data_IF_815206058430
#
_entry.id   IF_815206058430
#
_cell.length_a   1.000
_cell.length_b   1.000
_cell.length_c   1.000
_cell.angle_alpha   90.00
_cell.angle_beta   90.00
_cell.angle_gamma   90.00
#
_symmetry.space_group_name_H-M   'P 1'
#
loop_
_entity.id
_entity.type
_entity.pdbx_description
1 polymer ?
#
# COMPACT_ATOMS: atom_id res chain seq x y z
N UNK A 1 -6.93 0.46 9.12
CA UNK A 1 -6.53 0.47 7.97
C UNK A 1 -6.29 0.24 7.20
N UNK A 2 -7.26 -0.92 6.79
CA UNK A 2 -8.04 -1.10 5.08
C UNK A 2 -9.04 -0.26 4.48
N UNK A 3 -10.01 0.46 5.33
CA UNK A 3 -10.65 1.45 4.73
C UNK A 3 -9.93 3.01 4.78
N UNK A 4 -8.32 3.19 5.33
CA UNK A 4 -7.56 4.23 4.90
C UNK A 4 -7.08 4.01 3.74
N UNK A 5 -6.92 2.89 3.62
CA UNK A 5 -5.83 2.17 2.01
C UNK A 5 -7.03 2.58 0.76
N UNK A 6 -8.60 1.99 1.38
CA UNK A 6 -9.49 2.13 -0.13
C UNK A 6 -9.63 3.68 -0.17
N UNK A 7 -9.87 4.74 0.71
CA UNK A 7 -9.82 5.95 0.63
C UNK A 7 -8.58 6.45 -0.23
N UNK A 8 -7.48 6.24 0.72
CA UNK A 8 -5.98 6.50 -0.56
C UNK A 8 -5.88 6.16 -1.53
N UNK A 9 -6.77 5.18 -2.25
CA UNK A 9 -6.72 4.30 -3.81
C UNK A 9 -7.65 4.96 -4.72
N UNK A 10 -8.64 5.86 -4.19
CA UNK A 10 -9.78 6.75 -4.76
C UNK A 10 -9.05 7.73 -4.84
N UNK A 11 -8.39 8.90 -3.52
CA UNK A 11 -7.38 9.56 -3.75
C UNK A 11 -6.78 9.86 -4.54
N UNK A 12 -5.88 8.75 -5.00
CA UNK A 12 -4.40 8.74 -6.08
C UNK A 12 -5.24 7.96 -7.38
N UNK A 13 -7.03 7.63 -7.77
CA UNK A 13 -7.40 7.11 -9.22
C UNK A 13 -7.50 8.98 -9.79
N UNK A 14 -8.19 9.62 -8.85
CA UNK A 14 -8.30 10.75 -8.45
C UNK A 14 -7.16 12.02 -9.30
N UNK A 15 -6.14 11.30 -8.47
CA UNK A 15 -4.88 12.24 -9.15
C UNK A 15 -4.31 12.13 -10.25
N UNK A 16 -4.28 10.52 -10.54
CA UNK A 16 -3.99 9.66 -11.57
C UNK A 16 -5.09 10.70 -13.08
N UNK A 17 -5.79 10.63 -12.93
CA UNK A 17 -6.91 11.15 -14.06
C UNK A 17 -6.97 12.59 -14.39
N UNK A 18 -6.51 13.16 -13.27
CA UNK A 18 -6.23 14.73 -13.13
C UNK A 18 -4.93 15.17 -13.80
N UNK A 19 -3.91 14.30 -13.43
CA UNK A 19 -2.43 14.01 -14.08
C UNK A 19 -2.26 13.78 -15.41
N UNK A 20 -3.21 12.87 -15.95
CA UNK A 20 -3.12 12.40 -17.18
C UNK A 20 -3.90 12.97 -18.49
N UNK A 21 -5.05 14.25 -17.96
CA UNK A 21 -5.58 15.10 -18.60
C UNK A 21 -5.19 16.56 -18.59
N UNK A 22 -4.03 16.82 -17.55
CA UNK A 22 -2.91 17.94 -17.88
C UNK A 22 -1.72 17.85 -18.51
N UNK A 23 -1.21 16.18 -18.85
CA UNK A 23 -0.33 15.85 -19.64
C UNK A 23 -0.88 16.24 -21.55
N UNK A 24 -1.88 15.35 -21.27
CA UNK A 24 -2.66 15.65 -22.68
C UNK A 24 -2.75 17.12 -23.17
N UNK A 25 -3.05 17.88 -22.22
CA UNK A 25 -3.52 19.10 -22.39
C UNK A 25 -2.21 19.73 -23.08
N UNK A 26 -0.76 19.69 -22.57
CA UNK A 26 0.76 19.89 -22.49
C UNK A 26 1.15 19.32 -24.09
N UNK A 27 0.57 18.26 -23.79
CA UNK A 27 0.87 17.84 -25.38
C UNK A 27 0.24 18.10 -26.62
N UNK A 28 -0.93 18.54 -26.18
CA UNK A 28 -1.54 19.58 -27.30
C UNK A 28 -0.78 21.06 -27.44
N UNK A 29 -0.80 21.78 -26.24
CA UNK A 29 0.28 22.88 -26.73
C UNK A 29 1.63 22.69 -27.17
N UNK A 30 2.63 21.46 -26.95
CA UNK A 30 3.62 21.96 -27.29
C UNK A 30 3.48 21.61 -29.29
N UNK A 31 2.46 20.96 -30.16
CA UNK A 31 2.08 20.72 -30.71
C UNK A 31 1.88 21.71 -32.06
N UNK A 32 1.16 22.46 -30.77
CA UNK A 32 0.73 23.72 -31.71
C UNK A 32 1.57 24.98 -31.62
N UNK A 33 2.50 24.91 -30.23
CA UNK A 33 3.86 25.95 -30.59
C UNK A 33 5.10 25.78 -31.55
N UNK A 34 4.68 24.28 -31.57
CA UNK A 34 6.53 23.38 -32.79
C UNK A 34 5.57 23.74 -34.00
N UNK A 35 4.19 24.39 -34.93
CA UNK A 35 3.45 24.28 -35.89
C UNK A 35 3.93 25.85 -36.17
N UNK A 36 3.93 26.65 -34.98
CA UNK A 36 4.48 28.07 -34.82
C UNK A 36 5.71 28.32 -34.70
N UNK A 37 6.75 27.17 -35.18
CA UNK A 37 7.78 27.54 -34.73
C UNK A 37 8.83 28.13 -33.69
N UNK A 38 8.18 27.61 -32.59
CA UNK A 38 8.49 28.35 -31.28
C UNK A 38 9.05 27.16 -30.54
N UNK A 39 9.74 27.42 -29.60
CA UNK A 39 10.26 26.73 -28.60
C UNK A 39 9.07 26.15 -27.54
N UNK A 40 9.00 24.84 -27.50
CA UNK A 40 8.56 24.58 -26.62
C UNK A 40 9.24 23.99 -25.53
N UNK A 41 10.44 23.80 -25.27
CA UNK A 41 11.04 23.83 -24.06
C UNK A 41 10.47 23.49 -22.71
N UNK A 42 10.29 24.83 -22.26
CA UNK A 42 9.44 25.05 -20.97
C UNK A 42 8.16 24.04 -20.59
N UNK A 43 7.22 23.98 -21.70
CA UNK A 43 6.19 23.00 -21.69
C UNK A 43 6.71 21.65 -21.64
N UNK A 44 7.77 21.38 -22.49
CA UNK A 44 8.18 20.05 -22.21
C UNK A 44 8.67 19.42 -20.77
N UNK A 45 9.25 20.27 -20.35
CA UNK A 45 9.67 20.33 -18.83
C UNK A 45 8.80 20.00 -17.78
N UNK A 46 7.65 21.40 -18.09
CA UNK A 46 5.97 21.22 -16.96
C UNK A 46 5.84 19.68 -17.49
N UNK A 47 5.25 19.15 -18.76
CA UNK A 47 5.09 17.41 -18.86
C UNK A 47 5.95 16.76 -18.41
N UNK A 48 7.14 16.88 -18.06
CA UNK A 48 8.05 15.25 -17.51
C UNK A 48 7.39 15.78 -16.13
N UNK A 49 7.76 17.23 -15.42
CA UNK A 49 6.90 17.19 -13.57
C UNK A 49 6.06 16.06 -13.90
N UNK A 50 5.14 15.86 -14.53
CA UNK A 50 3.70 15.62 -14.35
C UNK A 50 4.12 13.63 -14.34
N UNK A 51 4.78 13.71 -16.07
CA UNK A 51 5.34 12.16 -15.85
C UNK A 51 5.43 11.77 -14.62
N UNK A 52 6.38 12.38 -14.21
CA UNK A 52 7.37 11.56 -12.30
C UNK A 52 6.70 11.76 -11.80
N UNK A 53 5.25 12.90 -11.43
CA UNK A 53 4.42 12.67 -10.55
C UNK A 53 3.30 11.38 -10.53
N UNK A 54 3.29 11.21 -12.22
CA UNK A 54 2.59 9.91 -12.75
C UNK A 54 3.10 8.23 -12.64
N UNK A 55 4.69 8.47 -12.44
CA UNK A 55 5.31 7.58 -12.18
C UNK A 55 5.45 6.99 -10.59
N UNK A 56 5.15 7.84 -9.63
CA UNK A 56 4.98 7.60 -8.26
C UNK A 56 3.69 7.04 -7.89
N UNK A 57 2.79 7.23 -8.62
CA UNK A 57 1.50 6.54 -8.32
C UNK A 57 1.23 5.07 -9.32
N UNK A 58 2.15 5.04 -9.96
CA UNK A 58 1.94 3.58 -11.20
C UNK A 58 2.90 3.50 -12.09
N UNK A 59 3.89 2.67 -12.53
CA UNK A 59 4.68 2.15 -13.10
C UNK A 59 4.54 2.65 -14.30
N UNK A 60 5.42 3.40 -15.09
CA UNK A 60 4.98 3.72 -16.55
C UNK A 60 6.42 3.31 -17.01
N UNK A 61 6.40 3.71 -18.85
CA UNK A 61 6.80 4.50 -19.99
C UNK A 61 6.53 4.65 -20.84
N UNK A 62 7.57 5.99 -21.23
CA UNK A 62 7.34 6.94 -21.96
C UNK A 62 7.71 6.64 -23.72
N UNK A 63 6.70 7.08 -24.27
CA UNK A 63 7.41 6.57 -25.98
C UNK A 63 7.30 7.83 -26.90
N UNK A 64 8.01 8.26 -27.30
CA UNK A 64 8.37 9.33 -28.62
C UNK A 64 7.08 8.94 -29.22
N UNK A 65 6.40 10.00 -29.85
CA UNK A 65 5.90 10.25 -30.83
C UNK A 65 6.33 11.38 -31.35
N UNK A 66 5.69 11.60 -32.73
CA UNK A 66 5.70 12.93 -34.06
C UNK A 66 5.56 13.99 -32.92
N UNK A 67 6.09 15.04 -33.60
CA UNK A 67 6.22 16.46 -33.14
C UNK A 67 6.42 16.71 -31.94
N UNK A 68 7.25 16.03 -31.32
CA UNK A 68 7.03 16.31 -29.50
C UNK A 68 6.25 15.77 -28.89
N UNK A 69 5.22 14.81 -29.47
CA UNK A 69 4.14 14.10 -28.70
C UNK A 69 4.54 12.99 -27.94
N UNK A 70 4.28 12.93 -26.41
CA UNK A 70 4.73 11.31 -25.98
C UNK A 70 3.31 10.68 -25.64
N UNK A 71 3.30 9.06 -25.75
CA UNK A 71 2.07 8.22 -25.42
C UNK A 71 2.97 7.62 -23.81
N UNK A 72 2.32 7.35 -22.95
CA UNK A 72 2.16 6.53 -21.96
C UNK A 72 1.91 5.35 -21.87
N UNK A 73 2.71 4.49 -21.13
CA UNK A 73 2.01 3.03 -21.13
C UNK A 73 2.20 2.65 -20.04
N UNK A 74 1.66 2.14 -19.15
CA UNK A 74 2.19 1.25 -17.81
C UNK A 74 3.27 0.24 -18.08
N UNK A 75 4.12 -0.37 -17.26
CA UNK A 75 4.72 -1.77 -17.81
C UNK A 75 4.13 -2.95 -17.57
N UNK A 76 3.03 -3.26 -17.19
CA UNK A 76 1.76 -4.14 -17.45
C UNK A 76 1.14 -4.48 -19.04
N UNK A 77 1.46 -2.84 -19.71
CA UNK A 77 1.22 -3.00 -21.54
C UNK A 77 -0.38 -2.06 -21.62
N UNK A 78 -0.74 -1.30 -20.38
CA UNK A 78 -1.99 -0.70 -20.91
C UNK A 78 -1.56 0.67 -21.35
N UNK A 79 -2.77 1.41 -22.12
CA UNK A 79 -2.38 2.66 -22.93
C UNK A 79 -2.84 3.31 -21.77
N UNK A 80 -2.68 4.31 -21.28
CA UNK A 80 -2.59 5.66 -19.88
C UNK A 80 -2.82 6.57 -21.02
N UNK A 81 -2.13 7.14 -21.75
CA UNK A 81 -2.31 8.35 -23.14
C UNK A 81 -1.64 8.22 -24.11
N UNK A 82 -2.47 7.78 -25.31
CA UNK A 82 -2.38 7.97 -26.92
C UNK A 82 -3.67 8.89 -27.26
N UNK A 83 -3.25 9.88 -27.99
CA UNK A 83 -4.13 10.96 -28.50
C UNK A 83 -4.89 11.51 -27.27
N UNK A 84 -5.33 10.24 -26.89
CA UNK A 84 -6.53 10.73 -25.33
C UNK A 84 -6.58 10.07 -24.10
N UNK A 85 -6.40 10.84 -23.14
CA UNK A 85 -6.08 10.20 -22.13
C UNK A 85 -7.24 8.88 -21.19
N UNK A 86 -6.21 7.97 -20.96
CA UNK A 86 -7.28 6.80 -20.53
C UNK A 86 -8.51 7.08 -18.78
N UNK A 87 -9.23 6.55 -19.14
CA UNK A 87 -10.23 7.24 -17.98
C UNK A 87 -9.82 5.58 -16.72
N UNK A 88 -9.37 6.01 -15.62
CA UNK A 88 -9.23 5.07 -14.29
C UNK A 88 -10.74 5.51 -13.38
N UNK A 89 -11.16 4.03 -13.23
CA UNK A 89 -12.60 3.73 -12.23
C UNK A 89 -12.01 3.38 -11.33
N UNK A 90 -12.76 4.06 -9.82
CA UNK A 90 -12.58 2.96 -9.09
C UNK A 90 -13.80 3.23 -7.91
N UNK A 91 -14.56 2.28 -7.10
CA UNK A 91 -15.62 2.86 -6.29
C UNK A 91 -15.27 2.73 -4.65
N UNK A 92 -14.86 3.38 -4.20
CA UNK A 92 -14.25 3.19 -2.53
C UNK A 92 -15.96 2.95 -1.87
N UNK A 93 -15.25 2.59 -0.85
CA UNK A 93 -16.56 1.79 0.33
C UNK A 93 -16.10 2.92 1.49
N UNK A 94 -17.31 3.33 2.16
CA UNK A 94 -17.14 4.46 3.35
C UNK A 94 -16.52 3.43 4.78
N UNK A 95 -16.84 2.40 4.58
CA UNK A 95 -16.19 1.71 5.57
C UNK A 95 -16.09 0.00 5.04
N UNK A 96 -14.83 -0.18 5.19
CA UNK A 96 -14.42 -1.46 4.92
C UNK A 96 -14.24 -2.35 6.26
N UNK A 97 -15.47 -3.78 6.72
CA UNK A 97 -15.23 -4.44 7.41
C UNK A 97 -14.45 -5.31 7.41
N UNK A 98 -14.23 -6.35 8.47
CA UNK A 98 -13.59 -7.77 8.52
C UNK A 98 -13.67 -8.80 7.23
N UNK A 99 -15.13 -8.57 6.69
CA UNK A 99 -15.92 -9.57 5.79
C UNK A 99 -15.20 -9.43 4.35
N UNK A 100 -15.47 -8.13 4.09
CA UNK A 100 -15.41 -7.48 2.71
C UNK A 100 -14.31 -7.86 1.94
N UNK A 101 -14.44 -8.16 0.63
CA UNK A 101 -13.19 -8.90 0.03
C UNK A 101 -13.45 -8.68 -1.24
N UNK A 102 -12.54 -8.36 -2.92
CA UNK A 102 -13.22 -8.29 -3.73
C UNK A 102 -13.52 -9.42 -4.15
N UNK A 103 -13.48 -10.73 -4.21
CA UNK A 103 -14.27 -12.29 -3.76
C UNK A 103 -15.59 -11.83 -3.56
N UNK A 104 -15.85 -11.37 -2.57
CA UNK A 104 -17.29 -11.11 -2.09
C UNK A 104 -18.07 -10.04 -2.62
N UNK A 105 -17.59 -9.38 -3.87
CA UNK A 105 -18.01 -8.26 -4.53
C UNK A 105 -18.62 -6.95 -3.66
N UNK A 106 -18.08 -7.43 -2.29
CA UNK A 106 -18.14 -5.71 -1.46
C UNK A 106 -17.38 -5.15 -1.41
N UNK A 107 -15.89 -5.31 -2.17
CA UNK A 107 -14.58 -4.16 -2.23
C UNK A 107 -14.68 -4.30 -3.82
N UNK A 108 -14.74 -2.43 -4.44
CA UNK A 108 -13.99 -2.63 -5.72
C UNK A 108 -12.39 -2.82 -6.51
N UNK A 109 -12.59 -3.58 -7.19
CA UNK A 109 -11.03 -3.13 -8.57
C UNK A 109 -11.48 -1.91 -9.02
N UNK A 110 -9.97 -1.90 -9.66
CA UNK A 110 -9.64 -0.80 -10.38
C UNK A 110 -10.39 -0.94 -12.50
N UNK A 111 -10.81 -0.33 -12.90
CA UNK A 111 -11.20 -0.08 -14.39
C UNK A 111 -10.61 0.97 -15.05
N UNK A 112 -10.09 0.14 -16.49
CA UNK A 112 -9.98 1.15 -17.51
C UNK A 112 -10.59 1.69 -18.81
N UNK A 113 -10.87 2.41 -18.78
CA UNK A 113 -12.18 2.89 -19.75
C UNK A 113 -13.11 1.81 -19.82
N UNK A 114 -13.99 2.04 -18.37
CA UNK A 114 -15.09 1.27 -17.62
C UNK A 114 -14.72 -0.46 -18.20
N UNK A 115 -13.78 -1.00 -18.48
CA UNK A 115 -13.55 -2.18 -18.74
C UNK A 115 -12.80 -2.55 -17.14
N UNK A 116 -13.02 -3.76 -16.02
CA UNK A 116 -12.46 -4.25 -15.12
C UNK A 116 -11.03 -4.87 -15.54
N UNK A 117 -9.74 -4.42 -14.70
CA UNK A 117 -8.64 -4.83 -15.06
C UNK A 117 -8.29 -5.28 -13.63
N UNK A 118 -7.03 -6.07 -13.46
CA UNK A 118 -6.47 -6.59 -12.61
C UNK A 118 -5.59 -5.56 -11.80
N UNK A 119 -5.85 -5.40 -10.22
CA UNK A 119 -5.50 -4.17 -9.29
C UNK A 119 -4.28 -4.83 -8.33
N UNK A 120 -3.68 -6.15 -8.76
CA UNK A 120 -2.87 -6.59 -7.62
C UNK A 120 -1.49 -6.24 -8.64
N UNK A 121 -0.32 -6.69 -7.32
CA UNK A 121 0.50 -6.64 -7.98
C UNK A 121 1.27 -7.45 -9.24
N UNK A 122 1.61 -6.99 -10.11
CA UNK A 122 1.34 -7.63 -11.49
C UNK A 122 0.95 -7.60 -12.38
N UNK A 123 -0.52 -6.93 -12.05
CA UNK A 123 -1.25 -6.46 -12.64
C UNK A 123 -1.24 -5.52 -13.64
N UNK A 124 -2.19 -5.26 -14.59
CA UNK A 124 -1.93 -4.61 -15.63
C UNK A 124 -1.76 -2.51 -14.84
N UNK A 125 -2.04 -2.28 -13.64
CA UNK A 125 -1.28 -1.57 -13.41
C UNK A 125 -1.21 -1.78 -12.12
N UNK A 126 -0.19 -2.63 -11.62
CA UNK A 126 0.19 -3.38 -10.61
C UNK A 126 1.64 -2.69 -10.27
N UNK A 127 1.55 -2.05 -8.99
CA UNK A 127 3.03 -1.56 -8.48
C UNK A 127 2.64 0.01 -8.27
N UNK A 128 3.80 0.47 -8.07
CA UNK A 128 4.12 1.87 -7.25
C UNK A 128 2.84 1.94 -5.92
N UNK A 129 2.66 3.33 -5.69
CA UNK A 129 1.63 3.48 -4.41
C UNK A 129 0.62 3.29 -4.68
N UNK A 130 -0.28 2.67 -5.87
CA UNK A 130 -1.56 2.52 -5.90
C UNK A 130 -1.72 0.94 -5.78
N UNK A 131 -0.50 0.32 -6.38
CA UNK A 131 -0.29 -1.69 -6.23
C UNK A 131 -0.22 -1.87 -4.63
N UNK A 132 0.38 -0.66 -4.29
CA UNK A 132 0.85 -0.96 -2.25
C UNK A 132 -0.50 -0.64 -1.99
N UNK A 133 -0.83 0.12 -2.04
CA UNK A 133 -2.66 0.15 -1.32
C UNK A 133 -3.07 -0.96 -1.27
N UNK A 134 -3.18 -1.43 -2.68
CA UNK A 134 -3.92 -2.78 -2.30
C UNK A 134 -3.58 -3.83 -2.07
N UNK A 135 -2.01 -3.91 -2.20
CA UNK A 135 -1.49 -4.71 -1.18
C UNK A 135 -1.95 -4.91 0.27
N UNK A 136 -1.78 -3.24 0.82
CA UNK A 136 -2.36 -3.27 2.05
C UNK A 136 -3.96 -3.69 2.68
N UNK A 137 -4.63 -3.56 1.70
CA UNK A 137 -6.19 -3.38 1.66
C UNK A 137 -7.01 -4.74 1.72
N UNK A 138 -5.63 -5.30 0.73
CA UNK A 138 -6.43 -6.99 0.41
C UNK A 138 -5.82 -8.44 0.41
N UNK A 139 -4.29 -8.05 0.99
CA UNK A 139 -3.30 -8.97 1.56
C UNK A 139 -2.99 -8.60 2.89
N UNK A 140 -2.27 -8.05 3.44
CA UNK A 140 -1.93 -7.43 4.07
C UNK A 140 -2.61 -7.69 5.66
N UNK A 141 -3.38 -6.82 5.36
CA UNK A 141 -4.34 -6.50 6.45
C UNK A 141 -5.06 -7.43 6.82
N UNK A 142 -6.04 -7.93 5.85
CA UNK A 142 -6.89 -9.28 6.23
C UNK A 142 -5.47 -10.66 7.16
N UNK A 143 -4.42 -10.64 6.47
CA UNK A 143 -3.95 -11.76 6.98
C UNK A 143 -3.49 -11.71 8.65
N UNK A 144 -3.23 -10.22 8.45
CA UNK A 144 -3.20 -9.92 9.73
C UNK A 144 -4.26 -9.86 11.06
N UNK A 145 -5.14 -9.64 10.43
CA UNK A 145 -6.59 -9.70 11.04
C UNK A 145 -6.78 -11.47 11.24
N UNK A 146 -6.56 -12.13 10.12
CA UNK A 146 -6.45 -13.72 10.50
C UNK A 146 -5.80 -13.80 11.74
N UNK A 147 -4.83 -13.63 12.27
CA UNK A 147 -3.65 -14.37 13.17
C UNK A 147 -4.27 -13.39 14.87
N UNK A 148 -4.94 -12.51 14.34
CA UNK A 148 -5.56 -11.73 15.84
C UNK A 148 -7.16 -12.49 16.26
N UNK A 149 -8.03 -13.07 14.69
CA UNK A 149 -8.90 -13.79 15.04
C UNK A 149 -8.62 -15.43 15.71
N UNK A 150 -7.40 -15.74 14.97
CA UNK A 150 -7.13 -16.88 15.50
C UNK A 150 -6.78 -16.59 17.01
N UNK A 151 -5.95 -16.01 17.39
CA UNK A 151 -5.91 -16.03 18.78
C UNK A 151 -6.95 -15.36 19.80
N UNK A 152 -8.10 -14.55 19.38
CA UNK A 152 -9.25 -14.71 20.17
C UNK A 152 -10.11 -15.90 20.00
N UNK A 153 -10.13 -16.54 18.90
CA UNK A 153 -10.25 -18.21 18.83
C UNK A 153 -10.15 -19.02 20.00
N UNK A 154 -8.65 -19.42 20.21
CA UNK A 154 -7.87 -19.67 21.08
C UNK A 154 -8.28 -19.28 22.69
N UNK A 155 -8.24 -18.03 22.97
CA UNK A 155 -8.64 -17.71 24.21
C UNK A 155 -10.18 -18.15 23.96
N UNK A 156 -11.49 -17.92 23.06
CA UNK A 156 -12.44 -18.43 23.45
C UNK A 156 -12.34 -20.07 24.09
N UNK A 157 -11.78 -20.60 23.05
CA UNK A 157 -11.84 -22.25 23.43
C UNK A 157 -11.22 -23.10 24.47
N UNK A 158 -10.28 -21.85 25.12
CA UNK A 158 -9.34 -22.16 26.16
C UNK A 158 -10.73 -22.11 27.00
N UNK A 159 -11.53 -21.03 27.39
CA UNK A 159 -12.23 -20.65 28.29
C UNK A 159 -13.81 -21.21 28.39
N UNK A 160 -14.31 -21.95 27.58
CA UNK A 160 -15.18 -22.55 26.86
C UNK A 160 -15.09 -24.16 27.16
N UNK A 161 -14.00 -24.75 27.21
CA UNK A 161 -13.93 -26.62 27.46
C UNK A 161 -14.21 -26.21 29.03
N UNK A 162 -15.34 -27.45 29.01
CA UNK A 162 -15.95 -28.29 30.31
C UNK A 162 -15.33 -28.58 31.01
N UNK A 163 -13.67 -28.86 30.80
CA UNK A 163 -12.27 -29.53 31.40
C UNK A 163 -12.09 -28.20 32.24
N UNK A 164 -12.24 -27.17 31.91
CA UNK A 164 -11.61 -25.52 32.90
C UNK A 164 -13.00 -25.47 33.67
N UNK A 165 -14.28 -24.89 32.95
CA UNK A 165 -15.18 -24.59 33.93
C UNK A 165 -16.45 -25.60 33.46
N UNK A 166 -16.63 -26.90 34.79
CA UNK A 166 -17.49 -27.70 34.67
C UNK A 166 -19.07 -27.38 35.00
N UNK A 167 -19.23 -26.42 34.91
CA UNK A 167 -20.83 -25.59 34.60
C UNK A 167 -21.06 -25.61 33.38
N UNK A 168 -20.07 -25.51 32.40
CA UNK A 168 -20.55 -24.93 31.15
C UNK A 168 -20.74 -26.98 30.60
N UNK A 169 -21.41 -26.36 29.46
CA UNK A 169 -21.94 -27.70 28.29
C UNK A 169 -21.02 -27.33 27.34
N UNK A 170 -21.13 -28.67 26.21
CA UNK A 170 -20.59 -28.46 25.20
C UNK A 170 -21.28 -27.38 24.48
N UNK A 171 -20.56 -26.39 23.48
CA UNK A 171 -21.16 -25.25 23.02
C UNK A 171 -22.12 -23.97 24.38
N UNK A 172 -21.78 -24.22 25.69
CA UNK A 172 -21.46 -23.39 26.18
C UNK A 172 -20.53 -22.37 25.79
N UNK A 173 -21.14 -20.66 26.21
CA UNK A 173 -20.73 -19.07 26.12
C UNK A 173 -19.84 -19.45 27.46
N UNK A 174 -18.45 -19.96 27.51
CA UNK A 174 -17.18 -19.62 27.97
C UNK A 174 -17.24 -18.24 28.65
N UNK A 175 -15.89 -17.88 29.35
CA UNK A 175 -15.33 -16.74 29.94
C UNK A 175 -15.16 -15.62 28.84
N UNK A 176 -14.87 -16.18 27.62
CA UNK A 176 -14.73 -15.50 26.23
C UNK A 176 -15.32 -15.52 25.82
N UNK A 177 -16.15 -14.52 24.98
CA UNK A 177 -17.57 -14.92 23.79
C UNK A 177 -17.42 -13.77 23.04
N UNK A 178 -18.10 -14.20 21.51
CA UNK A 178 -18.44 -13.79 20.73
C UNK A 178 -19.63 -12.40 20.72
N UNK A 179 -19.93 -11.24 21.29
CA UNK A 179 -20.27 -10.44 21.36
C UNK A 179 -21.67 -10.96 22.40
N UNK A 180 -20.98 -11.72 23.59
CA UNK A 180 -21.83 -12.42 24.44
C UNK A 180 -22.74 -13.83 23.91
N UNK A 181 -22.40 -14.07 22.79
CA UNK A 181 -22.43 -15.70 22.79
C UNK A 181 -21.29 -16.40 22.28
N UNK A 182 -21.93 -17.80 22.15
CA UNK A 182 -20.94 -18.92 22.18
C UNK A 182 -20.02 -18.62 20.55
N UNK A 183 -18.57 -19.28 20.90
CA UNK A 183 -18.22 -18.93 19.64
C UNK A 183 -19.02 -19.93 18.27
N UNK A 184 -19.06 -18.99 17.17
CA UNK A 184 -19.76 -20.05 15.63
C UNK A 184 -18.61 -20.22 14.79
N UNK A 185 -17.69 -21.54 14.80
CA UNK A 185 -16.75 -21.80 13.77
C UNK A 185 -16.62 -21.19 12.69
N UNK A 186 -17.92 -20.67 11.53
CA UNK A 186 -18.05 -20.38 10.64
C UNK A 186 -18.03 -18.84 10.55
N UNK A 187 -18.03 -18.12 11.55
CA UNK A 187 -18.64 -16.85 11.59
C UNK A 187 -16.85 -16.21 12.33
N UNK A 188 -15.65 -16.98 12.14
CA UNK A 188 -14.27 -16.42 12.55
C UNK A 188 -13.84 -15.37 12.17
N UNK A 189 -14.69 -14.78 10.68
CA UNK A 189 -13.75 -13.70 10.68
C UNK A 189 -13.89 -12.11 11.67
N UNK A 190 -13.13 -11.66 11.79
CA UNK A 190 -13.23 -10.46 12.24
C UNK A 190 -13.47 -10.50 13.90
N UNK A 191 -13.65 -12.11 14.71
CA UNK A 191 -13.40 -12.03 16.13
C UNK A 191 -12.84 -11.64 16.83
N UNK A 192 -11.97 -10.79 16.51
CA UNK A 192 -10.92 -9.97 17.50
C UNK A 192 -11.85 -9.15 17.95
N UNK A 193 -12.49 -8.09 16.87
CA UNK A 193 -13.25 -7.27 16.93
C UNK A 193 -14.23 -7.42 17.75
N UNK A 194 -14.97 -8.47 18.24
CA UNK A 194 -16.31 -8.85 19.01
C UNK A 194 -15.80 -9.23 20.01
N UNK A 195 -14.64 -10.07 20.56
CA UNK A 195 -14.40 -10.81 21.53
C UNK A 195 -14.77 -9.69 23.06
N UNK A 196 -15.23 -10.05 23.74
CA UNK A 196 -16.04 -9.85 24.94
C UNK A 196 -16.05 -10.54 26.06
N UNK A 197 -16.21 -9.85 27.08
CA UNK A 197 -16.50 -10.99 28.80
C UNK A 197 -17.97 -11.36 28.46
N UNK A 198 -17.99 -12.25 29.35
CA UNK A 198 -19.63 -13.02 29.28
C UNK A 198 -19.75 -12.36 30.51
N UNK A 199 -21.27 -11.68 30.42
CA UNK A 199 -22.11 -10.62 31.02
C UNK A 199 -22.26 -11.00 32.19
N UNK A 200 -21.84 -12.38 32.54
CA UNK A 200 -22.31 -13.53 33.54
C UNK A 200 -21.34 -12.67 34.82
N UNK A 201 -19.83 -12.93 34.44
CA UNK A 201 -19.18 -12.64 35.39
C UNK A 201 -19.00 -11.26 35.08
N UNK A 202 -19.72 -9.95 34.93
CA UNK A 202 -19.14 -8.94 34.71
C UNK A 202 -21.04 -7.84 35.77
N UNK A 203 -20.05 -7.80 36.83
CA UNK A 203 -21.32 -6.44 37.50
C UNK A 203 -21.27 -5.14 37.15
N UNK A 204 -20.90 -5.00 36.04
CA UNK A 204 -21.52 -3.69 34.80
C UNK A 204 -22.37 -3.71 34.08
N UNK A 205 -22.16 -5.59 33.61
CA UNK A 205 -23.41 -5.95 32.90
C UNK A 205 -24.35 -6.53 33.82
N UNK A 206 -24.96 -6.69 35.00
CA UNK A 206 -25.58 -7.28 35.75
C UNK A 206 -25.09 -8.48 36.30
N UNK A 207 -23.90 -8.99 35.75
CA UNK A 207 -23.64 -10.44 35.78
C UNK A 207 -22.93 -10.20 37.65
N UNK A 208 -22.30 -11.05 37.87
CA UNK A 208 -21.55 -11.39 39.08
C UNK A 208 -19.86 -12.47 39.13
N UNK A 209 -19.29 -11.53 40.17
CA UNK A 209 -17.84 -11.90 39.88
C UNK A 209 -18.12 -12.98 40.53
N UNK A 210 -18.44 -14.00 41.58
CA UNK A 210 -18.42 -15.32 42.33
C UNK A 210 -18.12 -16.36 41.25
N UNK A 211 -18.89 -15.56 40.07
CA UNK A 211 -18.91 -16.84 39.18
C UNK A 211 -17.62 -17.54 37.97
N UNK A 212 -16.82 -16.23 38.00
CA UNK A 212 -15.14 -16.79 38.06
C UNK A 212 -14.67 -17.61 38.74
N UNK A 213 -15.48 -18.23 40.29
CA UNK A 213 -15.02 -18.97 41.33
C UNK A 213 -15.68 -20.07 40.94
N UNK A 214 -17.05 -20.06 41.11
CA UNK A 214 -17.71 -21.00 40.91
C UNK A 214 -18.26 -21.69 39.65
N UNK A 215 -17.92 -20.67 38.56
CA UNK A 215 -18.32 -21.28 37.05
C UNK A 215 -19.68 -20.50 36.50
N UNK A 216 -19.42 -19.72 35.21
CA UNK A 216 -20.28 -18.94 34.33
C UNK A 216 -21.48 -19.62 34.96
N UNK A 217 -21.75 -21.01 34.28
CA UNK A 217 -23.16 -21.47 34.54
C UNK A 217 -23.58 -21.81 35.41
N UNK A 218 -22.97 -21.89 36.96
CA UNK A 218 -23.30 -21.60 38.79
C UNK A 218 -24.63 -21.41 38.82
N UNK A 219 -25.37 -22.26 39.75
CA UNK A 219 -27.22 -21.65 39.92
C UNK A 219 -26.82 -20.97 41.35
N UNK A 220 -26.15 -20.67 41.81
CA UNK A 220 -25.71 -20.36 43.26
C UNK A 220 -24.16 -19.92 43.26
N UNK A 221 -24.08 -18.95 44.25
CA UNK A 221 -22.69 -18.64 44.79
C UNK A 221 -22.29 -20.09 46.05
N UNK A 222 -20.78 -20.76 45.35
CA UNK A 222 -20.29 -21.76 46.46
C UNK A 222 -19.63 -20.84 47.63
N UNK A 223 -18.74 -21.93 48.50
CA UNK A 223 -17.53 -21.67 49.13
C UNK A 223 -16.63 -20.45 48.33
N UNK A 224 -16.85 -19.64 49.69
CA UNK A 224 -15.76 -18.50 49.78
C UNK A 224 -14.10 -18.77 49.20
N UNK A 225 -13.76 -20.05 49.94
CA UNK A 225 -12.63 -20.44 50.54
C UNK A 225 -12.22 -21.16 48.76
N UNK A 226 -12.91 -21.93 48.07
CA UNK A 226 -12.77 -22.99 47.09
C UNK A 226 -11.91 -21.79 45.92
N UNK A 227 -10.66 -22.42 45.64
CA UNK A 227 -9.79 -21.65 44.65
C UNK A 227 -10.00 -22.63 43.23
N UNK A 228 -10.54 -23.91 42.87
CA UNK A 228 -10.54 -24.65 42.05
C UNK A 228 -10.74 -24.60 40.64
N UNK A 229 -11.69 -23.46 40.11
CA UNK A 229 -11.79 -23.33 38.74
C UNK A 229 -10.72 -21.78 38.76
N UNK A 230 -10.60 -21.11 39.62
CA UNK A 230 -9.56 -19.94 39.31
C UNK A 230 -8.13 -20.53 38.92
N UNK A 231 -7.79 -21.64 39.71
CA UNK A 231 -6.39 -22.49 39.37
C UNK A 231 -6.76 -23.29 38.46
N UNK A 232 -7.83 -23.33 37.25
CA UNK A 232 -8.06 -24.67 35.92
C UNK A 232 -8.15 -22.97 35.18
N UNK A 233 -9.02 -21.75 35.34
CA UNK A 233 -8.62 -21.12 34.58
C UNK A 233 -7.24 -20.16 34.85
N UNK A 234 -6.46 -20.34 35.75
CA UNK A 234 -5.30 -20.09 35.62
C UNK A 234 -4.27 -20.71 34.27
N UNK A 235 -4.36 -22.23 34.92
CA UNK A 235 -3.83 -23.29 33.52
C UNK A 235 -4.37 -23.10 32.28
N UNK A 236 -5.78 -23.05 31.97
CA UNK A 236 -5.96 -22.13 30.50
C UNK A 236 -5.10 -21.30 29.82
N UNK A 237 -4.50 -20.61 30.72
CA UNK A 237 -3.67 -19.49 30.18
C UNK A 237 -2.21 -19.48 30.28
N UNK A 238 -1.96 -20.75 30.73
CA UNK A 238 -0.87 -21.41 31.06
C UNK A 238 -0.53 -22.60 30.41
N UNK A 239 -1.08 -23.41 30.14
CA UNK A 239 -1.06 -24.42 29.71
C UNK A 239 -0.96 -24.32 27.99
N UNK A 240 0.12 -25.25 27.16
CA UNK A 240 0.21 -25.65 25.81
C UNK A 240 -0.28 -26.04 24.65
N UNK A 241 -1.40 -25.74 24.43
CA UNK A 241 -2.59 -25.99 23.75
C UNK A 241 -2.01 -25.81 22.08
N UNK A 242 -2.57 -26.27 20.68
CA UNK A 242 -2.66 -26.45 19.51
C UNK A 242 -3.68 -25.62 19.26
N UNK A 243 -3.68 -24.29 18.82
CA UNK A 243 -4.88 -23.53 18.36
C UNK A 243 -5.20 -24.36 17.00
N UNK A 244 -6.57 -23.60 17.31
CA UNK A 244 -7.57 -24.52 15.76
C UNK A 244 -7.20 -23.63 14.43
N UNK A 245 -6.87 -22.80 14.49
CA UNK A 245 -6.73 -21.69 13.63
C UNK A 245 -5.39 -20.77 13.24
N UNK A 246 -5.50 -19.91 11.98
CA UNK A 246 -4.22 -19.10 12.21
C UNK A 246 -3.00 -19.89 11.47
N UNK A 247 -1.90 -18.96 11.31
CA UNK A 247 -0.74 -19.55 10.90
C UNK A 247 0.07 -20.75 11.61
N UNK A 248 -0.51 -20.63 13.06
CA UNK A 248 0.28 -21.52 14.27
C UNK A 248 -0.85 -22.88 14.68
N UNK A 249 -1.80 -22.87 13.34
CA UNK A 249 -2.93 -24.24 13.54
C UNK A 249 -1.99 -25.09 13.87
N UNK A 250 -2.24 -26.72 14.92
CA UNK A 250 -1.85 -27.57 15.28
C UNK A 250 -0.29 -27.86 15.64
N UNK A 251 -0.15 -26.47 16.33
CA UNK A 251 1.29 -26.44 17.24
C UNK A 251 1.04 -26.10 18.60
N UNK A 252 0.79 -26.78 19.47
CA UNK A 252 0.71 -26.14 20.61
C UNK A 252 1.49 -25.15 21.40
N UNK A 253 1.02 -24.34 22.08
CA UNK A 253 1.18 -22.97 22.30
C UNK A 253 0.59 -22.80 23.46
N UNK A 254 1.32 -21.76 24.38
CA UNK A 254 0.92 -21.10 25.53
C UNK A 254 0.31 -19.90 25.17
N UNK A 255 -0.61 -19.28 25.49
CA UNK A 255 -1.64 -17.79 25.07
C UNK A 255 -0.62 -16.90 24.48
N UNK A 256 0.41 -16.71 25.53
CA UNK A 256 1.87 -15.87 25.99
C UNK A 256 2.99 -16.43 24.67
N UNK A 257 3.01 -17.35 24.54
CA UNK A 257 3.69 -17.77 23.02
C UNK A 257 3.09 -17.78 21.65
N UNK A 258 1.92 -17.73 21.62
CA UNK A 258 1.27 -17.70 20.65
C UNK A 258 1.07 -16.04 20.26
N UNK A 259 0.53 -15.35 21.40
CA UNK A 259 0.95 -14.01 21.30
C UNK A 259 2.15 -13.18 20.79
N UNK A 260 3.67 -13.84 21.18
CA UNK A 260 4.78 -13.37 21.21
C UNK A 260 5.16 -13.76 19.60
N UNK A 261 4.63 -14.99 18.73
CA UNK A 261 4.62 -15.57 17.73
C UNK A 261 4.17 -14.71 16.81
N UNK A 262 2.94 -14.06 17.02
CA UNK A 262 2.28 -12.94 16.39
C UNK A 262 2.72 -11.74 16.43
N UNK A 263 3.54 -11.77 17.53
CA UNK A 263 4.27 -10.11 17.11
C UNK A 263 5.82 -10.68 16.73
N UNK A 264 6.20 -11.57 16.59
CA UNK A 264 7.51 -12.05 15.69
C UNK A 264 7.11 -12.41 14.52
N UNK A 265 6.12 -12.53 13.87
CA UNK A 265 5.73 -12.45 12.34
C UNK A 265 5.47 -11.27 12.07
N UNK A 266 4.86 -10.08 12.64
CA UNK A 266 4.37 -8.73 12.48
C UNK A 266 5.86 -7.75 12.40
N UNK A 267 6.82 -8.21 13.59
CA UNK A 267 8.17 -7.82 13.38
C UNK A 267 9.01 -7.97 12.24
N UNK A 268 8.66 -9.62 11.41
CA UNK A 268 9.55 -10.14 10.66
C UNK A 268 9.30 -9.27 9.16
N UNK A 269 7.97 -9.48 9.15
CA UNK A 269 7.73 -8.80 8.36
C UNK A 269 7.77 -7.38 8.23
N UNK A 270 7.67 -6.36 9.09
CA UNK A 270 8.23 -5.31 9.03
C UNK A 270 9.65 -4.72 8.31
N UNK A 271 10.23 -5.69 9.70
CA UNK A 271 12.14 -5.76 8.92
C UNK A 271 12.50 -6.13 7.20
N UNK A 272 11.33 -7.17 6.76
CA UNK A 272 11.66 -7.40 5.89
C UNK A 272 11.04 -6.15 4.66
N UNK A 273 9.98 -5.30 4.80
CA UNK A 273 9.67 -3.96 4.08
C UNK A 273 10.75 -2.99 4.37
N UNK A 274 11.27 -3.21 5.82
CA UNK A 274 12.24 -2.22 5.60
C UNK A 274 13.55 -2.36 4.81
N UNK A 275 14.27 -3.30 4.94
CA UNK A 275 15.14 -4.08 3.86
C UNK A 275 14.84 -4.08 2.51
N UNK A 276 13.43 -3.71 1.89
CA UNK A 276 12.88 -3.61 0.66
C UNK A 276 13.22 -2.46 0.60
N UNK A 277 12.72 -1.41 1.67
CA UNK A 277 12.68 0.21 1.14
C UNK A 277 14.02 0.75 1.34
N UNK A 278 14.86 0.15 1.98
CA UNK A 278 15.98 0.69 1.99
C UNK A 278 17.24 0.23 0.32
N UNK A 279 16.77 -0.95 0.30
CA UNK A 279 17.53 -0.95 -1.67
C UNK A 279 16.93 -0.24 -2.60
N UNK A 280 15.46 -0.05 -2.71
CA UNK A 280 14.87 0.85 -3.23
C UNK A 280 15.41 2.24 -3.60
N UNK A 281 15.62 2.91 -2.06
CA UNK A 281 16.12 3.89 -1.94
C UNK A 281 17.64 4.03 -2.39
N UNK A 282 18.34 2.68 -2.34
CA UNK A 282 19.85 2.71 -2.53
C UNK A 282 19.62 3.00 -4.18
N UNK A 283 18.64 2.51 -4.65
CA UNK A 283 18.96 2.03 -6.13
C UNK A 283 18.62 2.93 -6.77
N UNK A 284 17.46 4.26 -6.33
CA UNK A 284 17.33 5.40 -6.47
C UNK A 284 18.43 6.20 -6.68
N UNK A 285 18.98 6.46 -5.52
CA UNK A 285 20.21 7.01 -5.29
C UNK A 285 21.46 7.12 -6.10
N UNK A 286 22.03 5.68 -6.61
CA UNK A 286 22.45 5.19 -8.00
C UNK A 286 21.93 5.69 -9.24
N UNK A 287 20.66 5.35 -9.82
CA UNK A 287 20.17 6.33 -10.91
C UNK A 287 20.10 7.47 -11.02
N UNK A 288 20.19 8.56 -9.73
CA UNK A 288 20.02 9.41 -10.10
C UNK A 288 21.19 10.19 -9.91
N UNK A 289 22.16 9.15 -9.25
CA UNK A 289 23.61 9.79 -9.36
C UNK A 289 24.37 9.52 -11.16
N UNK A 290 24.03 8.15 -11.56
CA UNK A 290 24.04 7.86 -12.62
C UNK A 290 23.81 9.28 -13.94
N UNK A 291 22.29 9.55 -13.74
CA UNK A 291 21.84 10.15 -14.80
C UNK A 291 22.39 11.65 -13.99
N UNK A 292 22.44 12.33 -13.10
CA UNK A 292 23.40 13.74 -13.17
C UNK A 292 24.63 13.63 -13.19
N UNK A 293 25.18 12.62 -13.78
CA UNK A 293 26.98 12.62 -14.25
C UNK A 293 26.68 12.41 -15.54
N UNK A 294 25.54 12.27 -16.44
CA UNK A 294 25.28 12.24 -17.87
C UNK A 294 24.62 13.71 -18.19
N UNK A 295 24.09 14.75 -17.36
CA UNK A 295 23.73 16.03 -17.23
C UNK A 295 24.70 16.78 -17.51
N UNK A 296 23.73 17.87 -18.72
CA UNK A 296 24.37 19.07 -18.90
C UNK A 296 24.96 19.84 -18.03
N UNK A 297 25.76 20.11 -17.62
CA UNK A 297 26.10 21.51 -16.81
C UNK A 297 26.32 22.53 -17.52
N UNK A 298 24.80 23.34 -17.52
CA UNK A 298 24.81 24.50 -18.10
C UNK A 298 26.03 25.52 -18.39
N UNK A 299 26.79 25.86 -16.81
CA UNK A 299 27.63 26.48 -16.50
C UNK A 299 28.45 26.38 -17.57
N UNK A 300 29.18 25.28 -17.82
CA UNK A 300 30.23 24.53 -18.95
C UNK A 300 29.42 24.43 -20.24
N UNK A 301 28.62 24.47 -20.15
CA UNK A 301 27.87 24.46 -21.78
C UNK A 301 28.10 26.32 -21.72
N UNK A 302 27.57 27.09 -21.69
CA UNK A 302 27.35 28.59 -21.25
C UNK A 302 28.99 28.75 -21.56
N UNK A 303 30.00 28.26 -20.81
CA UNK A 303 31.73 28.71 -21.01
C UNK A 303 31.98 28.28 -22.30
N UNK A 304 31.70 27.07 -22.83
CA UNK A 304 31.70 26.35 -24.47
C UNK A 304 30.69 27.61 -25.19
N UNK A 305 30.17 28.01 -24.80
CA UNK A 305 29.29 29.01 -26.38
C UNK A 305 30.01 30.33 -26.04
N UNK A 306 30.57 31.12 -25.14
CA UNK A 306 31.33 32.05 -24.63
C UNK A 306 32.61 31.65 -25.96
N UNK A 307 33.16 30.55 -25.61
CA UNK A 307 34.60 30.17 -26.38
C UNK A 307 34.20 30.11 -27.58
N UNK A 308 33.36 29.40 -28.27
CA UNK A 308 32.76 29.25 -29.70
C UNK A 308 32.51 30.61 -30.44
N UNK A 309 31.90 31.98 -29.67
CA UNK A 309 31.57 33.24 -30.05
C UNK A 309 33.12 33.85 -30.11
N UNK A 310 33.86 33.74 -29.20
CA UNK A 310 35.06 34.34 -29.19
C UNK A 310 36.27 33.79 -30.38
N UNK A 311 36.11 32.37 -30.62
CA UNK A 311 36.50 32.06 -31.86
C UNK A 311 35.90 32.18 -33.33
N UNK A 312 34.71 32.32 -32.87
CA UNK A 312 33.84 32.87 -34.49
C UNK A 312 34.16 34.13 -34.38
N UNK A 313 33.97 35.07 -33.38
CA UNK A 313 34.35 36.34 -33.67
C UNK A 313 36.17 37.04 -33.96
N UNK A 314 37.22 35.63 -33.65
CA UNK A 314 38.51 35.99 -34.18
C UNK A 314 38.54 35.79 -35.49
N UNK A 315 38.15 34.41 -36.10
CA UNK A 315 37.85 33.88 -36.92
C UNK A 315 37.42 35.66 -38.29
N UNK A 316 36.66 35.49 -37.67
CA UNK A 316 35.60 36.80 -38.98
C UNK A 316 36.84 38.01 -38.96
N UNK A 317 37.68 38.53 -37.93
CA UNK A 317 38.62 39.51 -37.81
C UNK A 317 39.94 38.66 -38.96
N UNK A 318 39.97 37.36 -38.86
CA UNK A 318 41.26 37.35 -39.46
C UNK A 318 40.78 37.39 -41.40
N UNK A 319 39.09 36.88 -41.14
CA UNK A 319 38.57 36.93 -42.73
C UNK A 319 38.51 38.78 -42.83
N UNK A 320 38.33 39.54 -41.83
CA UNK A 320 38.69 40.86 -42.54
C UNK A 320 39.94 41.55 -43.06
N UNK A 321 40.71 40.88 -41.86
CA UNK A 321 42.18 41.63 -42.64
C UNK A 321 42.85 40.72 -43.73
N UNK A 322 42.44 39.45 -43.59
CA UNK A 322 43.00 39.02 -45.40
C UNK A 322 41.97 39.83 -46.45
N UNK A 323 40.61 40.02 -46.53
CA UNK A 323 40.12 40.98 -47.26
C UNK A 323 40.52 42.26 -47.73
N UNK A 324 41.22 43.05 -46.40
CA UNK A 324 41.76 44.13 -46.87
C UNK A 324 43.54 43.67 -47.29
N UNK A 325 44.01 43.18 -47.15
CA UNK A 325 45.35 42.32 -47.86
C UNK A 325 45.19 42.18 -49.50
N UNK A 326 44.11 41.66 -49.49
CA UNK A 326 43.63 41.34 -50.69
C UNK A 326 43.34 43.05 -51.46
N UNK A 327 42.43 43.22 -50.81
CA UNK A 327 41.98 44.96 -51.55
C UNK A 327 43.20 45.56 -51.86
N UNK A 328 44.39 45.74 -50.63
CA UNK A 328 45.50 46.39 -50.68
C UNK A 328 46.85 45.74 -52.39
N UNK A 329 46.33 44.32 -52.03
CA UNK A 329 47.09 43.71 -53.43
C UNK A 329 46.47 44.59 -54.76
N UNK A 330 45.08 44.63 -54.70
CA UNK A 330 44.24 44.93 -55.91
C UNK A 330 44.56 46.35 -56.55
N UNK A 331 45.26 47.39 -55.59
CA UNK A 331 45.26 48.50 -55.53
C UNK A 331 46.72 49.18 -56.11
N UNK A 332 47.66 47.78 -56.27
CA UNK A 332 49.17 47.89 -57.09
C UNK A 332 48.49 47.69 -58.15
#
# INVERSE_FOLDING_TARGET
VRTQADRQIATQVGVMNTTLAQIADLNRQIVAQRSLGQDGAALMDQRQVLVDKLAEIVPLRTVARDNDQIALFTTGGASLLEGHPAEIGFAPVGLATADMTLASGALSGLTLNGMPIDSKEGGVLGGGQLGALFTIRDDLAPDAQAQIDAFARDLIARFSDPAIDPSLSPGDAGLFTDRGAPFDPLEEVGLAGRLAINAAADPGQGGAVWRLRDGLNAAAAGDVGDPTLLVSLRAALTDSEPPASGAFAGLAKTPSGLAADILSMVSGARQGAAARESYANARQDALTGAFLAEGVDTDQELQKLLQIEQAYAANARVITTIDEMIQQLLRL
#
